data_IF_733053925518
#
_entry.id   IF_733053925518
#
_cell.length_a   1.000
_cell.length_b   1.000
_cell.length_c   1.000
_cell.angle_alpha   90.00
_cell.angle_beta   90.00
_cell.angle_gamma   90.00
#
_symmetry.space_group_name_H-M   'P 1'
#
loop_
_entity.id
_entity.type
_entity.pdbx_description
1 polymer ?
#
# COMPACT_ATOMS: atom_id res chain seq x y z
N UNK A 1 46.38 22.52 20.62
CA UNK A 1 45.50 21.83 20.38
C UNK A 1 44.40 22.49 19.49
N UNK A 2 43.92 22.69 18.47
CA UNK A 2 43.06 23.87 17.62
C UNK A 2 41.26 22.56 17.99
N UNK A 3 40.38 23.24 19.18
CA UNK A 3 39.15 23.08 19.36
C UNK A 3 38.43 22.91 18.14
N UNK A 4 38.01 21.93 17.05
CA UNK A 4 37.47 22.56 15.74
C UNK A 4 35.99 23.43 16.78
N UNK A 5 36.25 24.53 16.07
CA UNK A 5 34.82 25.76 16.59
C UNK A 5 33.49 24.85 15.64
N UNK A 6 33.22 23.48 15.88
CA UNK A 6 31.63 23.31 15.61
C UNK A 6 30.82 24.80 15.53
N UNK A 7 30.97 25.60 14.14
CA UNK A 7 29.93 26.20 14.23
C UNK A 7 28.42 26.12 14.58
N UNK A 8 27.98 26.31 16.06
CA UNK A 8 26.65 25.55 16.11
C UNK A 8 25.74 26.07 15.33
N UNK A 9 24.80 24.86 14.94
CA UNK A 9 24.03 24.58 13.74
C UNK A 9 23.01 25.74 14.33
N UNK A 10 22.56 27.04 13.01
CA UNK A 10 21.36 27.84 13.47
C UNK A 10 20.50 27.43 13.58
N UNK A 11 19.90 27.91 14.79
CA UNK A 11 18.21 27.61 15.20
C UNK A 11 17.44 27.11 14.15
N UNK A 12 17.31 27.94 12.96
CA UNK A 12 16.29 27.75 11.73
C UNK A 12 16.87 26.74 11.25
N UNK A 13 18.06 26.03 10.89
CA UNK A 13 18.44 24.67 10.06
C UNK A 13 18.08 23.87 11.25
N UNK A 14 18.32 23.69 12.21
CA UNK A 14 18.11 23.07 13.58
C UNK A 14 16.41 22.42 13.65
N UNK A 15 15.76 23.53 13.58
CA UNK A 15 14.34 23.57 13.12
C UNK A 15 13.39 22.85 12.49
N UNK A 16 14.30 22.94 11.28
CA UNK A 16 13.89 22.73 10.02
C UNK A 16 14.40 21.48 9.74
N UNK A 17 15.30 21.01 9.79
CA UNK A 17 16.15 19.19 10.22
C UNK A 17 16.01 18.81 9.02
N UNK A 18 16.58 18.78 7.68
CA UNK A 18 17.02 18.57 6.43
C UNK A 18 18.42 18.12 6.59
N UNK A 19 18.13 17.06 6.44
CA UNK A 19 19.54 16.42 6.31
C UNK A 19 20.47 16.98 5.35
N UNK A 20 21.66 17.24 5.34
CA UNK A 20 22.86 17.62 4.39
C UNK A 20 22.25 18.93 3.67
N UNK A 21 21.83 19.67 4.48
CA UNK A 21 21.26 21.12 4.09
C UNK A 21 21.10 22.16 5.43
N UNK A 22 21.97 23.30 4.75
CA UNK A 22 21.55 24.31 6.00
C UNK A 22 20.59 25.27 4.98
N UNK A 23 19.49 25.71 6.43
CA UNK A 23 18.48 27.10 6.27
C UNK A 23 19.10 28.53 5.91
N UNK A 24 19.03 29.07 4.82
CA UNK A 24 19.80 30.37 4.42
C UNK A 24 19.12 31.76 4.82
N UNK A 25 17.52 31.38 4.76
CA UNK A 25 16.45 32.68 5.31
C UNK A 25 15.01 31.76 5.40
N UNK A 26 14.33 32.72 6.20
CA UNK A 26 12.79 31.66 6.32
C UNK A 26 11.97 33.27 6.19
N UNK A 27 10.87 33.27 5.43
CA UNK A 27 9.96 34.77 5.65
C UNK A 27 8.90 33.93 5.54
N UNK A 28 7.97 34.82 6.20
CA UNK A 28 6.34 34.38 6.44
C UNK A 28 5.68 34.96 5.31
N UNK A 29 5.08 34.36 4.39
CA UNK A 29 4.49 35.48 3.40
C UNK A 29 2.84 35.48 3.97
N UNK A 30 1.98 37.35 3.55
CA UNK A 30 0.87 37.73 4.33
C UNK A 30 -0.26 36.64 4.03
N UNK A 31 0.22 35.07 3.19
CA UNK A 31 -0.89 34.39 3.39
C UNK A 31 -0.89 33.15 3.96
N UNK A 32 0.38 33.20 5.35
CA UNK A 32 0.78 32.49 6.02
C UNK A 32 1.69 31.18 6.12
N UNK A 33 2.32 31.39 4.41
CA UNK A 33 2.80 30.39 3.85
C UNK A 33 4.27 30.64 4.41
N UNK A 34 4.95 29.93 4.89
CA UNK A 34 6.73 29.60 5.36
C UNK A 34 7.33 29.75 4.20
N UNK A 35 8.28 30.53 3.46
CA UNK A 35 9.05 30.02 2.52
C UNK A 35 10.27 29.97 3.26
N UNK A 36 10.72 28.67 3.14
CA UNK A 36 12.58 28.39 3.43
C UNK A 36 13.68 28.36 2.19
N UNK A 37 14.33 29.08 2.11
CA UNK A 37 15.69 29.13 1.73
C UNK A 37 16.73 27.96 1.79
N UNK A 38 16.93 27.22 1.42
CA UNK A 38 17.60 26.29 1.80
C UNK A 38 18.89 26.10 0.97
N UNK A 39 20.76 25.62 1.16
CA UNK A 39 21.35 25.16 -0.13
C UNK A 39 22.04 24.27 1.08
N UNK A 40 22.44 23.19 0.17
CA UNK A 40 23.27 22.13 0.62
C UNK A 40 24.68 22.20 1.14
N UNK A 41 25.40 21.52 2.55
CA UNK A 41 26.24 21.94 3.21
C UNK A 41 27.90 21.50 2.75
N UNK A 42 27.92 20.38 1.70
CA UNK A 42 29.09 20.02 1.34
C UNK A 42 28.92 20.71 -0.47
N UNK A 43 30.10 20.48 -0.82
CA UNK A 43 30.02 20.51 -2.45
C UNK A 43 30.22 19.38 -2.88
N UNK A 44 29.17 19.00 -3.96
CA UNK A 44 28.86 18.10 -4.82
C UNK A 44 30.26 17.46 -5.91
N UNK A 45 30.36 16.08 -5.65
CA UNK A 45 30.91 15.10 -6.49
C UNK A 45 30.53 15.01 -7.85
N UNK A 46 31.29 15.43 -9.19
CA UNK A 46 31.03 15.20 -10.42
C UNK A 46 30.48 13.88 -10.68
N UNK A 47 29.18 13.65 -11.40
CA UNK A 47 28.42 12.35 -11.51
C UNK A 47 28.62 11.47 -12.81
N UNK A 48 29.90 11.82 -12.95
CA UNK A 48 30.87 10.81 -14.06
C UNK A 48 32.16 10.47 -13.80
N UNK A 49 32.85 11.61 -12.87
CA UNK A 49 34.21 11.03 -12.22
C UNK A 49 34.62 11.19 -10.62
N UNK A 50 33.12 11.31 -10.03
CA UNK A 50 33.42 11.39 -8.91
C UNK A 50 34.31 12.80 -8.10
N UNK A 51 34.80 13.00 -8.97
CA UNK A 51 35.90 14.79 -8.79
C UNK A 51 35.06 15.30 -7.86
N UNK A 52 35.30 16.15 -6.95
CA UNK A 52 34.39 17.26 -5.86
C UNK A 52 34.61 18.78 -7.02
N UNK A 53 33.76 19.16 -6.42
CA UNK A 53 33.96 20.32 -7.21
C UNK A 53 34.05 21.29 -6.31
N UNK A 54 34.96 22.22 -6.89
CA UNK A 54 35.03 23.66 -6.01
C UNK A 54 34.70 25.20 -6.80
N UNK A 55 34.91 25.07 -7.77
CA UNK A 55 33.86 26.17 -9.13
C UNK A 55 32.78 25.98 -9.13
N UNK A 56 31.87 26.54 -8.50
CA UNK A 56 30.50 27.40 -8.98
C UNK A 56 30.37 28.01 -10.05
N UNK A 57 29.82 27.60 -10.96
CA UNK A 57 29.29 28.29 -12.58
C UNK A 57 28.21 29.27 -12.42
N UNK A 58 26.83 28.69 -11.68
CA UNK A 58 25.68 29.38 -12.08
C UNK A 58 24.94 28.94 -10.97
N UNK A 59 23.84 29.91 -10.62
CA UNK A 59 22.96 29.69 -9.53
C UNK A 59 22.14 29.47 -10.34
N UNK A 60 21.17 28.83 -9.44
CA UNK A 60 19.66 28.37 -9.53
C UNK A 60 18.65 28.28 -8.18
N UNK A 61 17.13 28.57 -8.44
CA UNK A 61 16.73 28.44 -7.36
C UNK A 61 15.43 27.27 -7.87
N UNK A 62 15.58 25.99 -6.91
CA UNK A 62 14.48 25.20 -7.31
C UNK A 62 13.35 24.78 -6.08
N UNK A 63 12.47 24.47 -6.56
CA UNK A 63 11.12 24.60 -5.45
C UNK A 63 11.01 23.25 -5.51
N UNK A 64 11.15 22.63 -3.93
CA UNK A 64 10.97 21.44 -3.87
C UNK A 64 10.09 21.10 -2.62
N UNK A 65 9.19 20.43 -3.07
CA UNK A 65 8.29 19.64 -1.84
C UNK A 65 8.66 19.07 -0.69
N UNK A 66 7.99 19.32 0.54
CA UNK A 66 8.63 19.19 1.88
C UNK A 66 7.85 18.58 2.65
N UNK A 67 7.79 18.23 4.43
CA UNK A 67 7.15 17.92 4.60
C UNK A 67 6.60 19.18 5.42
N UNK A 68 5.11 19.31 5.70
CA UNK A 68 4.66 20.71 6.41
C UNK A 68 5.47 20.57 7.51
N UNK A 69 5.94 22.00 8.08
CA UNK A 69 6.52 22.32 9.55
C UNK A 69 5.86 23.67 9.65
N UNK A 70 5.14 23.59 10.97
CA UNK A 70 4.10 24.52 11.24
C UNK A 70 3.26 25.33 10.11
N UNK A 71 2.75 24.54 9.92
CA UNK A 71 1.86 24.91 8.61
C UNK A 71 2.31 24.97 7.14
N UNK A 72 1.53 25.37 5.96
CA UNK A 72 1.83 25.23 4.52
C UNK A 72 3.43 25.91 4.40
N UNK A 73 4.27 25.00 3.88
CA UNK A 73 5.83 25.81 3.32
C UNK A 73 5.98 25.70 1.78
N UNK A 74 6.77 26.41 1.58
CA UNK A 74 7.61 26.38 0.32
C UNK A 74 8.98 26.27 0.67
N UNK A 75 9.74 25.51 -0.08
CA UNK A 75 11.03 25.22 0.05
C UNK A 75 11.43 25.84 -1.40
N UNK A 76 12.25 26.82 -1.29
CA UNK A 76 13.66 26.88 -2.34
C UNK A 76 14.91 26.44 -1.93
N UNK A 77 15.43 25.35 -2.77
CA UNK A 77 16.85 24.85 -2.84
C UNK A 77 17.44 25.92 -3.66
N UNK A 78 18.37 26.44 -3.23
CA UNK A 78 19.49 27.43 -4.04
C UNK A 78 20.70 26.45 -4.49
N UNK A 79 20.47 26.03 -5.42
CA UNK A 79 21.06 25.22 -5.68
C UNK A 79 22.62 25.54 -7.26
N UNK A 80 23.53 24.93 -7.31
CA UNK A 80 24.37 25.62 -8.18
C UNK A 80 24.54 24.69 -9.00
N UNK A 81 25.14 25.38 -10.37
CA UNK A 81 25.97 24.19 -11.39
C UNK A 81 27.20 24.45 -11.40
N UNK A 82 27.82 23.52 -11.10
CA UNK A 82 29.33 23.05 -11.02
C UNK A 82 30.27 23.15 -12.51
N UNK A 83 31.30 23.38 -12.11
CA UNK A 83 31.97 22.93 -13.22
C UNK A 83 33.03 21.76 -12.97
N UNK A 84 32.78 20.66 -13.64
CA UNK A 84 33.90 19.33 -12.99
C UNK A 84 35.26 20.01 -14.22
N UNK A 85 36.26 19.94 -12.65
CA UNK A 85 37.84 20.25 -12.66
C UNK A 85 38.55 18.91 -13.04
N UNK A 86 38.63 18.19 -13.50
CA UNK A 86 38.87 17.14 -13.89
C UNK A 86 38.65 16.70 -15.80
N UNK A 87 40.45 17.01 -15.44
CA UNK A 87 40.73 17.36 -17.27
C UNK A 87 40.14 16.35 -18.37
N UNK A 88 40.29 14.76 -17.70
CA UNK A 88 40.05 13.71 -18.67
C UNK A 88 38.07 13.83 -18.23
N UNK A 89 37.66 14.21 -17.79
CA UNK A 89 36.00 14.20 -17.63
C UNK A 89 35.51 15.20 -18.57
N UNK A 90 34.58 14.54 -19.63
CA UNK A 90 34.09 14.88 -20.62
C UNK A 90 32.26 15.31 -20.21
N UNK A 91 32.57 15.56 -19.10
CA UNK A 91 30.94 16.18 -18.61
C UNK A 91 31.08 17.95 -18.41
N UNK A 92 31.59 18.40 -18.10
CA UNK A 92 32.56 19.95 -18.37
C UNK A 92 32.00 20.44 -17.03
N UNK A 93 30.31 20.17 -16.95
CA UNK A 93 29.57 20.71 -15.82
C UNK A 93 28.49 20.47 -15.02
N UNK A 94 28.12 20.07 -13.78
CA UNK A 94 26.84 19.63 -13.67
C UNK A 94 25.99 20.38 -12.78
N UNK A 95 24.77 19.78 -12.30
CA UNK A 95 23.97 19.89 -10.89
C UNK A 95 24.14 19.75 -10.19
N UNK A 96 24.68 20.34 -9.15
CA UNK A 96 24.32 19.51 -7.82
C UNK A 96 23.26 18.45 -7.33
N UNK A 97 22.94 17.42 -6.43
CA UNK A 97 21.87 16.72 -6.43
C UNK A 97 22.53 15.98 -4.93
N UNK A 98 21.82 15.42 -4.20
CA UNK A 98 21.96 15.03 -2.69
C UNK A 98 20.91 13.56 -2.17
N UNK A 99 21.55 12.90 -1.35
CA UNK A 99 20.35 11.94 -1.20
C UNK A 99 18.90 12.36 -0.90
N UNK A 100 18.79 13.78 -0.40
CA UNK A 100 17.21 13.95 0.12
C UNK A 100 16.46 14.10 -1.55
N UNK A 101 17.56 15.46 -2.47
CA UNK A 101 17.07 15.52 -3.30
C UNK A 101 17.81 14.77 -4.63
N UNK A 102 17.85 13.89 -5.33
CA UNK A 102 18.26 13.31 -5.94
C UNK A 102 17.98 13.66 -7.87
N UNK A 103 18.85 13.74 -8.79
CA UNK A 103 18.90 14.17 -9.91
C UNK A 103 16.70 13.87 -10.30
N UNK A 104 16.95 15.34 -11.08
CA UNK A 104 14.89 15.26 -11.42
C UNK A 104 14.34 15.26 -10.38
N UNK A 105 14.57 14.37 -9.37
CA UNK A 105 13.46 15.01 -8.03
C UNK A 105 13.33 16.86 -7.94
N UNK A 106 11.93 16.63 -7.71
CA UNK A 106 11.07 17.41 -6.86
C UNK A 106 9.96 17.55 -5.71
N UNK A 107 11.16 16.98 -4.62
CA UNK A 107 10.55 16.69 -3.36
C UNK A 107 11.88 15.81 -2.96
N UNK A 108 12.03 16.21 -1.54
CA UNK A 108 12.42 15.57 -0.52
C UNK A 108 12.57 14.22 -0.28
N UNK A 109 13.48 13.29 -0.09
CA UNK A 109 13.29 12.11 0.07
C UNK A 109 12.62 11.50 1.30
N UNK A 110 12.86 12.94 2.46
CA UNK A 110 11.67 12.28 3.77
C UNK A 110 10.58 12.88 3.70
N UNK A 111 10.79 13.80 2.60
CA UNK A 111 8.78 13.64 2.36
C UNK A 111 8.28 12.40 1.59
N UNK A 112 9.14 11.54 0.72
CA UNK A 112 8.46 10.70 0.16
C UNK A 112 8.50 9.00 1.16
N UNK A 113 9.42 9.37 2.23
CA UNK A 113 9.19 8.53 3.39
C UNK A 113 7.90 8.61 4.52
N UNK A 114 7.80 9.78 4.67
CA UNK A 114 6.08 10.32 5.27
C UNK A 114 4.98 9.91 4.70
N UNK A 115 5.28 9.83 3.44
CA UNK A 115 3.96 9.53 2.53
C UNK A 115 3.83 7.99 2.55
N UNK A 116 5.18 7.16 2.05
CA UNK A 116 5.12 5.83 2.44
C UNK A 116 4.13 5.23 3.37
N UNK A 117 5.01 5.85 4.60
CA UNK A 117 4.52 5.43 6.19
C UNK A 117 3.25 6.41 6.50
N UNK A 118 2.68 7.17 5.66
CA UNK A 118 1.26 7.14 6.08
C UNK A 118 0.45 6.45 5.68
N UNK A 119 0.55 6.00 4.37
CA UNK A 119 -0.39 5.10 3.56
C UNK A 119 0.08 3.60 3.93
N UNK A 120 1.31 2.95 3.95
CA UNK A 120 1.45 1.79 4.55
C UNK A 120 1.62 1.11 5.88
N UNK A 121 2.05 1.62 6.69
CA UNK A 121 1.95 1.81 8.32
C UNK A 121 0.87 2.49 9.02
N UNK A 122 -0.14 3.16 8.41
CA UNK A 122 -0.92 4.49 9.52
C UNK A 122 -2.22 3.67 8.73
N UNK A 123 -2.25 3.34 7.17
CA UNK A 123 -3.64 2.77 7.08
C UNK A 123 -4.31 3.92 6.33
N UNK A 124 -3.52 5.18 5.85
CA UNK A 124 -4.24 6.28 5.18
C UNK A 124 -4.84 6.22 3.71
N UNK A 125 -5.32 6.28 3.79
CA UNK A 125 -6.10 6.40 2.09
C UNK A 125 -5.07 7.21 1.15
N UNK A 126 -4.16 6.89 0.06
CA UNK A 126 -3.47 8.35 -0.49
C UNK A 126 -4.22 9.45 -0.94
N UNK A 127 -5.43 9.33 -0.90
CA UNK A 127 -6.04 10.72 -1.02
C UNK A 127 -5.86 11.56 0.25
N UNK A 128 -6.42 10.58 1.29
CA UNK A 128 -6.26 11.87 2.39
C UNK A 128 -4.48 12.12 2.66
N UNK A 129 -4.07 11.46 2.57
CA UNK A 129 -1.94 11.43 2.48
C UNK A 129 -1.75 12.95 1.70
N UNK A 130 -2.58 12.95 0.41
CA UNK A 130 -1.83 13.63 -0.63
C UNK A 130 -2.90 15.08 -0.09
N UNK A 131 -3.85 15.31 0.56
CA UNK A 131 -4.57 16.50 0.99
C UNK A 131 -3.77 17.13 2.40
N UNK A 132 -3.07 16.11 3.00
CA UNK A 132 -2.91 16.46 4.39
C UNK A 132 -1.54 17.05 4.04
N UNK A 133 -0.35 16.44 3.01
CA UNK A 133 0.85 16.99 3.25
C UNK A 133 0.88 17.87 1.69
N UNK A 134 -0.13 18.46 1.13
CA UNK A 134 -0.52 19.48 0.29
C UNK A 134 0.50 18.76 -1.05
N UNK A 135 0.02 17.37 -1.95
CA UNK A 135 1.01 17.13 -2.62
C UNK A 135 -0.15 16.76 -3.52
N UNK A 136 0.17 15.89 -4.97
CA UNK A 136 -0.68 15.56 -5.81
C UNK A 136 -0.67 13.87 -5.51
N UNK A 137 -2.14 12.96 -5.77
CA UNK A 137 -1.89 11.62 -5.51
C UNK A 137 -1.51 10.74 -6.21
N UNK A 138 -0.96 11.22 -7.26
CA UNK A 138 -0.06 10.77 -8.35
C UNK A 138 1.44 10.66 -7.32
N UNK A 139 1.85 11.86 -6.64
CA UNK A 139 3.54 11.44 -6.17
C UNK A 139 3.03 10.66 -4.57
N UNK A 140 2.04 10.63 -4.54
CA UNK A 140 1.90 9.63 -2.91
C UNK A 140 1.98 8.17 -3.89
N UNK A 141 1.35 8.01 -4.83
CA UNK A 141 1.01 7.00 -5.49
C UNK A 141 2.88 6.25 -6.03
N UNK A 142 3.62 7.41 -6.35
CA UNK A 142 5.11 7.19 -7.07
C UNK A 142 5.64 7.10 -5.91
N UNK A 143 5.17 7.39 -4.47
CA UNK A 143 6.26 6.96 -3.73
C UNK A 143 6.27 5.66 -3.04
N UNK A 144 4.87 5.24 -3.20
CA UNK A 144 4.40 3.94 -2.62
C UNK A 144 5.13 3.34 -3.64
N UNK A 145 4.49 3.23 -4.70
CA UNK A 145 5.04 2.11 -5.98
C UNK A 145 6.60 1.72 -5.67
N UNK A 146 7.61 2.93 -5.65
CA UNK A 146 9.03 3.10 -5.46
C UNK A 146 9.42 1.99 -4.41
N UNK A 147 8.82 2.85 -3.35
CA UNK A 147 9.48 1.77 -2.03
C UNK A 147 8.77 0.28 -2.14
N UNK A 148 7.57 0.01 -2.51
CA UNK A 148 7.33 -1.61 -3.00
C UNK A 148 7.80 -2.41 -3.91
N UNK A 149 8.88 -1.26 -4.86
CA UNK A 149 9.79 -2.07 -5.84
C UNK A 149 10.88 -2.40 -4.81
N UNK A 150 11.68 -1.40 -3.95
CA UNK A 150 12.54 -1.73 -3.06
C UNK A 150 12.71 -2.65 -2.31
N UNK A 151 11.26 -2.84 -1.71
CA UNK A 151 11.09 -3.84 -0.61
C UNK A 151 9.92 -5.16 -0.95
N UNK A 152 9.42 -5.30 -1.68
CA UNK A 152 8.85 -6.57 -2.18
C UNK A 152 9.74 -7.25 -2.42
N UNK A 153 9.45 -8.49 -2.25
CA UNK A 153 11.00 -9.87 -2.16
C UNK A 153 10.70 -10.13 -3.55
N UNK A 154 11.57 -10.58 -4.31
CA UNK A 154 10.96 -11.67 -5.53
C UNK A 154 10.50 -12.99 -5.25
N UNK A 155 8.98 -13.23 -5.49
CA UNK A 155 8.22 -13.97 -4.88
C UNK A 155 8.57 -15.47 -5.85
N UNK A 156 9.63 -15.59 -6.81
CA UNK A 156 10.21 -17.03 -7.33
C UNK A 156 11.80 -17.48 -5.86
N UNK A 157 12.27 -16.34 -5.69
CA UNK A 157 13.17 -16.69 -4.96
C UNK A 157 12.19 -17.07 -3.48
N UNK A 158 11.55 -17.00 -3.09
CA UNK A 158 10.95 -17.03 -1.86
C UNK A 158 10.31 -19.12 -1.88
N UNK A 159 10.30 -19.48 -0.67
CA UNK A 159 9.80 -21.21 -0.46
C UNK A 159 8.82 -21.05 0.49
N UNK A 160 7.14 -20.67 -0.11
CA UNK A 160 6.43 -20.60 0.92
C UNK A 160 5.77 -22.41 1.10
N UNK A 161 5.46 -22.88 1.81
CA UNK A 161 5.33 -24.28 2.29
C UNK A 161 3.87 -24.65 2.19
N UNK A 162 3.05 -23.56 2.98
CA UNK A 162 1.59 -23.28 2.66
C UNK A 162 1.49 -22.03 2.27
N UNK A 163 -0.08 -21.96 1.31
CA UNK A 163 -0.46 -21.38 0.88
C UNK A 163 -2.04 -21.11 1.07
N UNK A 164 -2.62 -20.30 1.09
CA UNK A 164 -4.05 -19.34 0.95
C UNK A 164 -4.32 -18.97 -0.28
N UNK A 165 -5.43 -19.59 -0.54
CA UNK A 165 -6.25 -18.74 -2.33
C UNK A 165 -7.63 -18.33 -1.41
N UNK A 166 -7.55 -16.94 -1.57
CA UNK A 166 -9.20 -16.44 -1.39
C UNK A 166 -9.51 -15.46 -2.10
N UNK A 167 -11.00 -15.62 -2.20
CA UNK A 167 -11.44 -14.59 -3.16
C UNK A 167 -11.89 -13.54 -2.67
N UNK A 168 -11.82 -12.05 -3.14
CA UNK A 168 -11.66 -10.62 -3.11
C UNK A 168 -12.56 -10.02 -3.64
N UNK A 169 -13.60 -9.45 -3.37
CA UNK A 169 -14.49 -8.45 -3.89
C UNK A 169 -14.50 -6.93 -3.40
N UNK A 170 -13.24 -6.25 -4.13
CA UNK A 170 -12.35 -5.03 -3.70
C UNK A 170 -13.99 -4.47 -3.83
N UNK A 171 -14.75 -3.93 -4.58
CA UNK A 171 -16.11 -3.18 -4.57
C UNK A 171 -17.45 -3.81 -4.93
N UNK A 172 -18.38 -2.81 -4.22
CA UNK A 172 -19.74 -3.32 -4.38
C UNK A 172 -20.54 -3.64 -5.43
N UNK A 173 -21.12 -4.03 -5.70
CA UNK A 173 -22.15 -4.38 -7.31
C UNK A 173 -22.80 -2.90 -7.41
N UNK A 174 -22.73 -2.00 -8.65
CA UNK A 174 -23.22 -0.88 -8.79
C UNK A 174 -24.50 -0.78 -9.84
N UNK A 175 -25.30 -0.22 -10.01
CA UNK A 175 -26.11 -0.23 -10.62
C UNK A 175 -26.43 0.55 -11.83
N UNK A 176 -25.85 1.30 -12.97
CA UNK A 176 -25.94 2.26 -14.30
C UNK A 176 -27.65 2.26 -14.65
N UNK A 177 -28.13 3.34 -14.97
CA UNK A 177 -29.21 3.75 -15.80
C UNK A 177 -28.01 4.26 -17.11
N UNK A 178 -28.47 3.63 -17.74
CA UNK A 178 -28.22 3.60 -19.69
C UNK A 178 -29.34 4.94 -19.98
N UNK A 179 -28.61 6.27 -20.15
CA UNK A 179 -29.44 7.29 -20.68
C UNK A 179 -30.08 7.28 -22.13
N UNK A 180 -29.79 6.35 -22.99
CA UNK A 180 -30.48 6.08 -24.17
C UNK A 180 -31.13 5.31 -24.75
N UNK A 181 -31.12 3.94 -23.48
CA UNK A 181 -31.78 3.17 -23.79
C UNK A 181 -33.00 2.71 -22.40
N UNK A 182 -32.84 3.88 -20.86
CA UNK A 182 -33.79 3.82 -19.98
C UNK A 182 -33.13 2.52 -19.08
N UNK A 183 -32.69 1.55 -19.54
CA UNK A 183 -32.58 0.58 -18.81
C UNK A 183 -31.78 0.46 -18.05
N UNK A 184 -30.87 -0.29 -16.80
CA UNK A 184 -30.21 -0.91 -15.69
C UNK A 184 -29.40 -2.12 -15.89
N UNK A 185 -28.03 -1.66 -15.85
CA UNK A 185 -27.11 -2.05 -16.26
C UNK A 185 -26.24 -2.38 -14.89
N UNK A 186 -26.25 -3.74 -14.69
CA UNK A 186 -25.62 -4.10 -13.51
C UNK A 186 -24.22 -4.39 -13.69
N UNK A 187 -23.40 -3.65 -13.23
CA UNK A 187 -21.59 -3.50 -13.27
C UNK A 187 -21.32 -4.27 -11.73
N UNK A 188 -21.03 -5.73 -12.50
CA UNK A 188 -20.38 -6.64 -11.28
C UNK A 188 -18.56 -6.55 -11.20
N UNK A 189 -17.97 -5.76 -10.51
CA UNK A 189 -16.59 -5.57 -9.95
C UNK A 189 -16.33 -6.60 -10.20
N UNK A 190 -15.15 -7.31 -11.22
CA UNK A 190 -13.87 -7.70 -11.08
C UNK A 190 -14.07 -9.10 -9.36
N UNK A 191 -14.25 -10.00 -9.71
CA UNK A 191 -13.48 -10.51 -8.06
C UNK A 191 -11.94 -10.99 -8.50
N UNK A 192 -11.34 -10.73 -7.82
CA UNK A 192 -9.97 -10.93 -7.49
C UNK A 192 -9.42 -11.90 -6.61
N UNK A 193 -8.33 -12.95 -7.09
CA UNK A 193 -8.46 -14.03 -6.22
C UNK A 193 -6.58 -13.45 -5.80
N UNK A 194 -6.40 -13.46 -3.72
CA UNK A 194 -5.16 -13.26 -3.53
C UNK A 194 -4.07 -14.93 -3.11
N UNK A 195 -3.11 -14.76 -3.31
CA UNK A 195 -2.38 -15.95 -2.96
C UNK A 195 -1.35 -15.44 -2.00
N UNK A 196 -1.62 -16.21 -0.47
CA UNK A 196 -0.80 -15.65 0.80
C UNK A 196 0.07 -17.18 1.25
N UNK A 197 0.99 -16.58 1.88
CA UNK A 197 1.99 -17.54 2.25
C UNK A 197 1.38 -17.54 3.83
N UNK A 198 1.09 -18.66 3.98
CA UNK A 198 0.51 -18.58 5.28
C UNK A 198 1.15 -18.95 6.29
N UNK A 199 2.63 -19.38 6.31
CA UNK A 199 3.94 -19.59 7.22
C UNK A 199 3.77 -18.07 7.67
N UNK A 200 4.09 -17.04 6.86
CA UNK A 200 4.46 -15.48 6.85
C UNK A 200 3.11 -14.63 6.97
N UNK A 201 2.14 -14.96 6.50
CA UNK A 201 0.89 -14.06 6.22
C UNK A 201 1.04 -13.05 4.58
N UNK A 202 2.27 -12.89 4.19
CA UNK A 202 2.74 -12.29 2.93
C UNK A 202 1.71 -12.88 1.68
N UNK A 203 1.34 -11.43 1.29
CA UNK A 203 1.35 -11.95 -0.33
C UNK A 203 1.44 -12.08 -1.00
N UNK A 204 1.69 -13.05 -1.78
CA UNK A 204 2.27 -13.70 -2.90
C UNK A 204 2.34 -13.10 -4.26
N UNK A 205 0.95 -12.87 -4.70
CA UNK A 205 -0.17 -12.80 -5.82
C UNK A 205 -1.28 -12.16 -5.84
N UNK A 206 -1.61 -11.70 -6.71
CA UNK A 206 -3.20 -11.33 -6.63
C UNK A 206 -3.69 -11.30 -8.37
N UNK A 207 -4.35 -12.05 -8.51
CA UNK A 207 -4.81 -12.30 -9.93
C UNK A 207 -6.12 -12.30 -10.22
N UNK A 208 -6.72 -11.77 -11.70
CA UNK A 208 -7.83 -11.31 -11.84
C UNK A 208 -8.37 -12.02 -12.11
N UNK A 209 -10.41 -12.43 -11.44
CA UNK A 209 -11.45 -13.30 -11.50
C UNK A 209 -11.46 -14.55 -10.60
N UNK A 210 -12.32 -15.29 -10.77
CA UNK A 210 -13.15 -16.35 -9.89
C UNK A 210 -12.14 -17.75 -10.22
N UNK A 211 -11.95 -17.58 -11.32
CA UNK A 211 -11.31 -18.38 -12.33
C UNK A 211 -10.66 -19.55 -12.29
N UNK A 212 -10.47 -20.68 -11.58
CA UNK A 212 -8.99 -21.81 -11.41
C UNK A 212 -8.00 -21.29 -12.70
N UNK A 213 -8.63 -20.98 -13.46
CA UNK A 213 -7.53 -21.04 -15.17
C UNK A 213 -6.30 -19.22 -15.01
N UNK A 214 -6.82 -18.20 -13.37
CA UNK A 214 -5.90 -17.34 -13.33
C UNK A 214 -5.04 -18.06 -12.56
N UNK A 215 -5.45 -18.49 -10.80
CA UNK A 215 -4.59 -19.22 -10.26
C UNK A 215 -3.40 -20.43 -10.63
N UNK A 216 -4.39 -21.01 -12.08
CA UNK A 216 -3.73 -21.84 -12.44
C UNK A 216 -2.59 -21.27 -13.32
N UNK A 217 -2.52 -20.64 -14.11
CA UNK A 217 -1.61 -19.38 -15.06
C UNK A 217 -0.62 -18.66 -14.45
N UNK A 218 -1.29 -18.23 -12.86
CA UNK A 218 -0.38 -17.81 -11.91
C UNK A 218 1.00 -18.66 -11.67
N UNK A 219 0.33 -20.21 -11.05
CA UNK A 219 1.27 -20.95 -10.62
C UNK A 219 1.88 -21.61 -11.61
N UNK A 220 1.73 -21.94 -12.72
CA UNK A 220 2.84 -22.12 -13.94
C UNK A 220 3.91 -21.59 -14.20
N UNK A 221 3.74 -19.96 -14.07
CA UNK A 221 4.70 -19.29 -14.22
C UNK A 221 6.34 -19.64 -12.80
N UNK A 222 5.52 -19.79 -11.63
CA UNK A 222 6.45 -20.05 -10.60
C UNK A 222 7.56 -21.57 -10.96
N UNK A 223 8.86 -21.26 -10.55
CA UNK A 223 10.09 -22.24 -10.84
C UNK A 223 8.97 -23.51 -10.39
N UNK A 224 9.56 -24.85 -11.12
CA UNK A 224 9.54 -26.17 -10.17
C UNK A 224 9.85 -25.96 -8.83
N UNK A 225 10.76 -25.78 -8.27
CA UNK A 225 11.10 -25.91 -7.04
C UNK A 225 10.26 -25.54 -6.11
N UNK A 226 9.78 -24.34 -6.21
CA UNK A 226 8.77 -23.29 -5.89
C UNK A 226 7.37 -24.41 -6.05
N UNK A 227 6.97 -24.86 -6.83
CA UNK A 227 5.92 -25.46 -6.34
C UNK A 227 5.77 -26.69 -5.85
N UNK A 228 6.97 -27.73 -5.88
CA UNK A 228 6.81 -29.02 -5.69
C UNK A 228 7.27 -28.66 -3.97
N UNK A 229 7.88 -27.47 -3.35
CA UNK A 229 7.98 -27.07 -1.87
C UNK A 229 6.73 -26.64 -0.79
N UNK A 230 5.34 -26.49 -1.66
CA UNK A 230 4.75 -26.54 -1.15
C UNK A 230 3.82 -27.65 -0.50
N UNK A 231 3.23 -27.85 0.50
CA UNK A 231 2.83 -29.33 0.73
C UNK A 231 1.13 -29.11 1.58
N UNK A 232 1.23 -27.68 1.39
CA UNK A 232 -0.75 -27.74 1.96
C UNK A 232 -1.02 -26.44 1.34
N UNK A 233 -2.52 -26.34 1.12
CA UNK A 233 -3.32 -25.25 0.09
C UNK A 233 -4.35 -25.12 1.15
N UNK A 234 -4.82 -23.75 1.77
CA UNK A 234 -6.11 -23.78 2.30
C UNK A 234 -6.78 -22.85 1.19
N UNK A 235 -8.26 -23.33 0.88
CA UNK A 235 -9.16 -22.44 -0.15
C UNK A 235 -10.40 -22.33 0.68
N UNK A 236 -11.15 -21.77 -0.08
CA UNK A 236 -12.64 -21.38 0.10
C UNK A 236 -13.31 -23.02 -0.55
N UNK A 237 -14.85 -23.18 0.16
CA UNK A 237 -15.36 -24.32 -0.28
C UNK A 237 -15.90 -23.96 -1.70
N UNK A 238 -14.78 -24.10 -2.73
CA UNK A 238 -14.74 -23.94 -4.16
C UNK A 238 -14.06 -25.64 -5.34
N UNK A 239 -14.64 -25.52 -5.78
CA UNK A 239 -15.05 -26.81 -6.52
C UNK A 239 -13.61 -26.62 -7.59
N UNK A 240 -14.05 -25.23 -8.30
CA UNK A 240 -13.00 -24.49 -9.41
C UNK A 240 -12.07 -24.44 -8.74
N UNK A 241 -11.32 -23.78 -7.50
CA UNK A 241 -9.93 -24.47 -6.60
C UNK A 241 -9.56 -25.11 -6.63
N UNK A 242 -10.48 -26.34 -6.11
CA UNK A 242 -10.27 -27.76 -5.91
C UNK A 242 -9.47 -28.62 -7.40
N UNK A 243 -10.24 -28.18 -8.32
CA UNK A 243 -9.86 -28.73 -9.93
C UNK A 243 -8.53 -27.97 -9.79
N UNK A 244 -7.97 -26.37 -9.75
CA UNK A 244 -7.06 -26.12 -10.15
C UNK A 244 -5.53 -27.12 -9.62
N UNK A 245 -6.09 -26.65 -7.93
CA UNK A 245 -5.37 -27.24 -7.77
C UNK A 245 -4.57 -28.99 -7.69
N UNK A 246 -5.92 -29.73 -8.22
CA UNK A 246 -5.11 -31.06 -8.68
C UNK A 246 -4.64 -30.98 -9.92
N UNK A 247 -4.57 -30.08 -10.92
CA UNK A 247 -3.64 -29.99 -12.11
C UNK A 247 -2.60 -29.68 -11.43
N UNK A 248 -2.41 -28.63 -11.05
CA UNK A 248 -1.31 -27.55 -10.91
C UNK A 248 0.10 -27.89 -9.76
N UNK A 249 -0.99 -28.51 -8.62
CA UNK A 249 -0.33 -28.82 -7.22
C UNK A 249 -0.96 -30.10 -6.88
N UNK A 250 -0.50 -31.40 -7.43
CA UNK A 250 -1.23 -32.54 -7.44
C UNK A 250 -0.75 -33.33 -5.73
N UNK A 251 0.30 -32.62 -5.47
CA UNK A 251 0.90 -33.31 -4.42
C UNK A 251 0.93 -32.78 -3.24
N UNK A 252 0.22 -31.70 -3.49
CA UNK A 252 -0.30 -31.00 -1.67
C UNK A 252 -1.35 -31.18 -1.10
N UNK A 253 -1.69 -30.99 0.04
CA UNK A 253 -2.71 -31.43 0.93
C UNK A 253 -3.61 -30.02 0.58
N UNK A 254 -5.36 -30.70 0.79
CA UNK A 254 -5.89 -29.31 0.20
C UNK A 254 -6.81 -29.67 1.45
N UNK A 255 -7.28 -28.13 2.21
CA UNK A 255 -7.36 -28.09 3.79
C UNK A 255 -8.32 -27.11 3.07
N UNK A 256 -9.69 -26.88 3.74
CA UNK A 256 -10.96 -26.02 3.54
C UNK A 256 -10.60 -24.65 4.57
N UNK A 257 -10.41 -23.86 4.49
CA UNK A 257 -10.79 -22.04 5.41
C UNK A 257 -11.64 -22.96 6.58
N UNK A 258 -11.68 -22.30 7.55
CA UNK A 258 -12.34 -22.59 8.49
C UNK A 258 -12.98 -21.63 8.97
N UNK A 259 -12.87 -20.20 8.63
CA UNK A 259 -13.87 -19.52 9.02
C UNK A 259 -14.84 -19.43 7.99
N UNK A 260 -14.80 -19.81 6.78
CA UNK A 260 -15.71 -19.56 5.97
C UNK A 260 -16.95 -20.98 5.34
N UNK A 261 -16.06 -22.15 6.47
CA UNK A 261 -16.91 -23.34 7.15
C UNK A 261 -18.40 -22.66 8.27
N UNK A 262 -17.37 -22.00 9.14
CA UNK A 262 -17.81 -21.73 10.36
C UNK A 262 -19.34 -20.56 9.82
N UNK A 263 -18.81 -19.64 8.97
CA UNK A 263 -19.12 -18.90 8.31
C UNK A 263 -21.14 -19.25 7.66
N UNK A 264 -20.55 -20.51 6.61
CA UNK A 264 -21.77 -21.32 6.36
C UNK A 264 -22.47 -21.53 6.77
N UNK A 265 -22.04 -22.14 8.30
CA UNK A 265 -22.91 -23.22 9.37
C UNK A 265 -23.44 -21.72 9.74
N UNK A 266 -23.41 -21.06 10.40
CA UNK A 266 -24.26 -19.95 10.59
C UNK A 266 -25.24 -19.07 9.88
N UNK A 267 -25.02 -19.34 9.20
CA UNK A 267 -25.93 -19.14 7.50
C UNK A 267 -27.20 -19.84 7.35
N UNK A 268 -26.44 -20.89 7.37
CA UNK A 268 -27.52 -22.14 7.39
C UNK A 268 -28.52 -22.12 8.63
N UNK A 269 -28.05 -22.00 10.07
CA UNK A 269 -28.53 -21.68 10.87
C UNK A 269 -29.95 -20.63 10.86
N UNK A 270 -29.06 -19.24 10.06
CA UNK A 270 -29.99 -18.23 10.39
C UNK A 270 -30.78 -18.32 9.41
N UNK A 271 -30.67 -18.94 7.85
CA UNK A 271 -32.03 -19.27 7.36
C UNK A 271 -32.78 -20.36 7.83
N UNK A 272 -32.39 -21.63 8.37
CA UNK A 272 -33.68 -22.07 9.15
C UNK A 272 -34.28 -21.39 9.91
N UNK A 273 -33.58 -20.37 10.81
CA UNK A 273 -34.36 -19.72 12.07
C UNK A 273 -35.08 -18.55 11.61
N UNK A 274 -35.35 -17.98 10.47
CA UNK A 274 -35.87 -17.04 9.17
C UNK A 274 -37.26 -17.66 8.74
N UNK A 275 -36.66 -19.11 8.39
CA UNK A 275 -37.72 -20.08 8.19
C UNK A 275 -38.90 -20.37 8.97
N UNK A 276 -38.29 -20.99 10.15
CA UNK A 276 -39.29 -21.11 10.96
C UNK A 276 -39.92 -19.80 11.30
N UNK A 277 -39.58 -18.87 11.71
CA UNK A 277 -39.76 -17.38 12.28
C UNK A 277 -40.65 -16.86 10.77
N UNK A 278 -41.28 -16.93 9.63
CA UNK A 278 -41.69 -17.32 8.61
C UNK A 278 -42.90 -18.31 8.84
N UNK A 279 -42.99 -19.13 9.38
CA UNK A 279 -43.72 -20.50 9.10
C UNK A 279 -44.65 -20.33 10.96
N UNK A 280 -44.12 -20.09 11.51
CA UNK A 280 -44.93 -19.82 13.02
C UNK A 280 -45.29 -18.29 13.04
N UNK A 281 -44.57 -17.16 12.44
CA UNK A 281 -45.19 -15.73 13.09
C UNK A 281 -45.43 -14.91 11.59
N UNK A 282 -45.62 -15.64 10.67
CA UNK A 282 -45.53 -15.10 9.64
C UNK A 282 -44.74 -13.45 8.86
N UNK A 283 -43.83 -13.49 9.74
CA UNK A 283 -42.82 -12.60 9.64
C UNK A 283 -41.36 -12.90 9.66
N UNK A 284 -41.14 -11.97 9.31
CA UNK A 284 -38.78 -12.16 9.95
C UNK A 284 -38.64 -12.10 10.99
N UNK A 285 -37.89 -12.69 11.94
CA UNK A 285 -37.29 -12.50 12.85
C UNK A 285 -36.86 -11.15 13.18
N UNK A 286 -37.01 -10.62 14.33
CA UNK A 286 -36.12 -8.98 14.37
C UNK A 286 -35.22 -9.51 15.48
N UNK A 287 -34.07 -8.40 14.94
CA UNK A 287 -32.74 -8.12 15.68
C UNK A 287 -32.79 -8.45 16.88
N UNK A 288 -33.55 -8.13 17.55
CA UNK A 288 -33.42 -7.85 18.96
C UNK A 288 -34.40 -8.63 19.66
N UNK A 289 -34.20 -9.56 20.22
CA UNK A 289 -35.53 -10.50 20.56
C UNK A 289 -35.80 -9.83 21.98
N UNK A 290 -38.01 -9.81 21.61
CA UNK A 290 -38.20 -9.54 22.76
C UNK A 290 -38.89 -10.60 23.35
N UNK A 291 -37.98 -11.62 24.36
CA UNK A 291 -38.53 -12.34 25.48
C UNK A 291 -39.42 -13.87 25.10
N UNK A 292 -38.81 -13.90 23.87
CA UNK A 292 -39.51 -15.98 23.45
C UNK A 292 -38.76 -16.69 23.44
N UNK A 293 -38.68 -17.46 24.89
CA UNK A 293 -37.71 -18.44 25.43
C UNK A 293 -37.48 -19.45 24.06
N UNK A 294 -36.50 -20.25 24.01
CA UNK A 294 -35.66 -21.26 23.49
C UNK A 294 -36.75 -22.33 23.02
N UNK A 295 -37.57 -22.96 24.17
CA UNK A 295 -38.61 -23.30 23.78
C UNK A 295 -39.78 -23.35 23.30
N UNK A 296 -40.34 -22.23 23.04
CA UNK A 296 -41.38 -21.74 22.10
C UNK A 296 -41.43 -22.29 20.73
N UNK A 297 -40.08 -22.38 19.88
CA UNK A 297 -39.32 -22.65 18.87
C UNK A 297 -39.70 -24.45 18.33
N UNK A 298 -39.69 -25.42 19.82
CA UNK A 298 -39.25 -26.64 19.47
C UNK A 298 -40.67 -27.38 19.40
N UNK A 299 -41.32 -27.28 20.16
CA UNK A 299 -43.15 -27.62 20.39
C UNK A 299 -42.88 -28.76 21.25
N UNK A 300 -41.64 -29.05 22.22
CA UNK A 300 -41.35 -30.50 22.80
C UNK A 300 -42.14 -29.87 24.25
N UNK A 301 -43.57 -30.23 24.52
CA UNK A 301 -44.17 -29.97 25.13
C UNK A 301 -44.36 -31.65 26.56
N UNK A 302 -44.24 -31.28 27.21
CA UNK A 302 -43.33 -32.23 28.55
C UNK A 302 -44.94 -33.24 28.24
N UNK A 303 -44.71 -34.72 27.90
CA UNK A 303 -45.20 -35.81 28.21
C UNK A 303 -45.36 -36.58 29.93
N UNK A 304 -45.85 -35.90 30.94
CA UNK A 304 -45.33 -36.12 32.32
C UNK A 304 -46.14 -35.89 33.55
N UNK A 305 -47.07 -36.45 33.52
CA UNK A 305 -48.30 -36.57 35.06
C UNK A 305 -49.02 -35.58 34.36
N UNK A 306 -50.84 -36.33 34.79
CA UNK A 306 -51.06 -37.94 35.67
C UNK A 306 -52.39 -37.80 35.07
#
# INVERSE_FOLDING_TARGET
>A
MNEPTVVAVDAATTLFNLPDYRVISTTLSADGCRQVIVESEQPPGCPSCGVVATRRRERRFQRIRDIPVAGRIEVLWRKYRWYCQELQCQRLSFFESTTQVPPRARSTGRLRDHLVDAVIRSGRTMSETAAGFAVSWWMVRAAVNEACLLTLPNVDALRPRMLGIDEHRFRSVRYFKDPDTNSWHRFEPPKMTTIVDLDTGQVLGVVDGRDHTGVGAWLIQRPLGWRLGVHAVAIDPSAAFRKALRMWLPRTAVAVDHFHLVSLANQAVTEVRQQLSHQVHGRRGRAIGGDGSFEDVLGIGAVLGT
#
